data_IF_790594886634
#
_entry.id   IF_790594886634
#
_cell.length_a   1.000
_cell.length_b   1.000
_cell.length_c   1.000
_cell.angle_alpha   90.00
_cell.angle_beta   90.00
_cell.angle_gamma   90.00
#
_symmetry.space_group_name_H-M   'P 1'
#
loop_
_entity.id
_entity.type
_entity.pdbx_description
1 polymer ?
#
# COMPACT_ATOMS: atom_id res chain seq x y z
N UNK A 1 2.24 -10.14 -24.39
CA UNK A 1 3.54 -10.34 -23.34
C UNK A 1 2.73 -9.90 -21.78
N UNK A 2 3.17 -10.77 -21.25
CA UNK A 2 3.08 -10.92 -19.57
C UNK A 2 3.57 -9.73 -18.81
N UNK A 3 3.55 -9.07 -17.79
CA UNK A 3 3.67 -8.18 -16.42
C UNK A 3 4.46 -9.36 -15.58
N UNK A 4 5.85 -8.78 -15.18
CA UNK A 4 6.52 -9.52 -14.23
C UNK A 4 6.05 -9.28 -12.78
N UNK A 5 5.49 -10.25 -12.03
CA UNK A 5 5.56 -10.17 -10.62
C UNK A 5 7.02 -9.76 -10.35
N UNK A 6 6.68 -8.72 -9.17
CA UNK A 6 7.64 -8.24 -8.15
C UNK A 6 8.13 -8.88 -7.45
N UNK A 7 9.13 -8.71 -7.01
CA UNK A 7 9.96 -9.48 -5.44
C UNK A 7 9.89 -8.76 -4.28
N UNK A 8 8.57 -9.56 -3.32
CA UNK A 8 8.71 -8.69 -2.28
C UNK A 8 9.33 -7.72 -1.76
N UNK A 9 11.21 -8.25 -1.62
CA UNK A 9 11.90 -7.35 -1.17
C UNK A 9 12.26 -5.99 -1.66
N UNK A 10 12.04 -6.34 -2.82
CA UNK A 10 12.31 -5.03 -3.49
C UNK A 10 11.33 -3.42 -3.32
N UNK A 11 10.12 -4.40 -2.62
CA UNK A 11 9.11 -3.62 -2.02
C UNK A 11 9.24 -3.59 -0.90
N UNK A 12 9.88 -4.34 -0.09
CA UNK A 12 9.26 -4.26 1.59
C UNK A 12 10.75 -2.88 2.34
N UNK A 13 10.10 -2.28 3.00
CA UNK A 13 10.81 -1.04 3.43
C UNK A 13 9.24 0.29 4.02
N UNK A 14 9.71 1.44 3.70
CA UNK A 14 9.11 2.54 4.28
C UNK A 14 8.67 2.92 3.73
N UNK A 15 7.10 3.15 3.59
CA UNK A 15 6.05 3.98 2.91
C UNK A 15 5.23 4.58 3.62
N UNK A 16 4.88 5.82 2.45
CA UNK A 16 3.73 6.47 2.87
C UNK A 16 2.64 6.48 2.30
N UNK A 17 1.42 5.99 3.36
CA UNK A 17 -0.04 6.76 2.57
C UNK A 17 -0.52 7.59 3.11
N UNK A 18 -1.24 8.38 2.06
CA UNK A 18 -2.04 9.79 1.82
C UNK A 18 -2.72 10.09 0.69
N UNK A 19 -3.85 10.84 0.75
CA UNK A 19 -4.73 11.37 0.05
C UNK A 19 -3.75 12.09 -1.14
N UNK A 20 -4.07 11.73 -2.60
CA UNK A 20 -3.69 12.60 -3.61
C UNK A 20 -3.92 14.20 -2.95
N UNK A 21 -2.50 15.05 -3.12
CA UNK A 21 -2.60 16.18 -3.09
C UNK A 21 -2.79 16.75 -1.60
N UNK A 22 -3.21 15.93 -0.70
CA UNK A 22 -2.82 16.04 0.74
C UNK A 22 -2.07 15.81 1.34
N UNK A 23 -0.91 16.65 1.98
CA UNK A 23 0.65 16.18 2.34
C UNK A 23 0.26 16.88 4.02
N UNK A 24 -1.25 16.81 4.51
CA UNK A 24 -1.30 16.49 6.39
C UNK A 24 -1.78 15.08 6.88
N UNK A 25 -2.38 14.88 6.17
CA UNK A 25 -3.07 13.65 6.35
C UNK A 25 -2.07 12.71 6.17
N UNK A 26 -1.45 11.75 6.44
CA UNK A 26 0.03 10.75 6.25
C UNK A 26 -0.21 9.82 7.32
N UNK A 27 -0.17 8.23 6.79
CA UNK A 27 0.10 6.91 7.38
C UNK A 27 1.17 6.75 7.22
N UNK A 28 2.35 6.37 7.94
CA UNK A 28 3.90 5.79 7.70
C UNK A 28 3.16 4.44 7.94
N UNK A 29 3.53 3.41 6.59
CA UNK A 29 3.14 2.21 6.78
C UNK A 29 5.07 1.43 6.81
N UNK A 30 4.70 -0.20 7.20
CA UNK A 30 6.40 -0.40 6.56
C UNK A 30 5.61 -1.95 6.49
N UNK A 31 6.36 -2.46 5.00
CA UNK A 31 5.97 -3.34 4.24
C UNK A 31 7.19 -4.67 4.90
N UNK A 32 7.08 -5.87 5.42
CA UNK A 32 7.89 -6.68 6.06
C UNK A 32 7.81 -8.04 5.10
N UNK A 33 9.03 -8.42 4.95
CA UNK A 33 8.83 -9.66 3.95
C UNK A 33 9.54 -10.82 4.80
N UNK A 34 9.72 -11.39 6.01
CA UNK A 34 9.47 -12.73 6.67
C UNK A 34 8.56 -13.23 7.07
N UNK A 35 7.19 -12.29 7.33
CA UNK A 35 5.86 -12.77 7.01
C UNK A 35 5.25 -11.28 6.53
N UNK A 36 4.84 -11.66 5.02
CA UNK A 36 4.34 -10.49 4.38
C UNK A 36 3.05 -9.73 5.12
N UNK A 37 3.94 -9.41 6.09
CA UNK A 37 2.76 -7.82 6.79
C UNK A 37 3.34 -6.77 7.03
N UNK A 38 2.33 -5.47 7.14
CA UNK A 38 2.36 -4.24 7.21
C UNK A 38 2.42 -3.92 8.73
N UNK A 39 3.15 -2.93 9.44
CA UNK A 39 3.71 -2.20 10.72
C UNK A 39 3.62 -0.97 10.34
N UNK A 40 3.75 -0.04 11.57
CA UNK A 40 3.49 0.96 11.29
C UNK A 40 1.87 1.40 12.22
N UNK A 41 1.72 2.54 11.45
CA UNK A 41 0.29 3.36 11.63
C UNK A 41 -0.62 2.64 11.12
N UNK A 42 -1.33 1.52 11.36
CA UNK A 42 -2.21 0.61 10.95
C UNK A 42 -3.53 1.25 10.98
N UNK A 43 -3.75 1.64 12.46
CA UNK A 43 -4.76 2.89 12.74
C UNK A 43 -5.09 3.84 11.86
N UNK A 44 -4.33 4.31 11.41
CA UNK A 44 -3.86 5.72 10.21
C UNK A 44 -5.25 5.16 9.19
N UNK A 45 -4.28 4.61 8.73
CA UNK A 45 -5.04 3.50 7.35
C UNK A 45 -6.41 3.39 6.82
N UNK A 46 -7.27 2.82 8.75
CA UNK A 46 -8.48 2.65 8.74
C UNK A 46 -9.07 3.75 8.21
N UNK A 47 -8.53 4.93 8.04
CA UNK A 47 -9.76 5.89 7.75
C UNK A 47 -9.88 6.23 6.14
N UNK A 48 -9.38 5.03 5.10
CA UNK A 48 -9.20 4.88 4.34
C UNK A 48 -9.57 3.88 3.48
N UNK A 49 -9.23 2.41 4.25
CA UNK A 49 -9.57 0.99 4.16
C UNK A 49 -10.74 0.25 5.01
N UNK A 50 -11.22 0.95 5.41
CA UNK A 50 -12.58 0.69 6.51
C UNK A 50 -11.72 -0.19 7.73
N UNK A 51 -10.64 -0.96 7.06
CA UNK A 51 -10.00 -2.20 8.39
C UNK A 51 -8.55 -1.63 8.45
N UNK A 52 -7.71 -1.96 9.19
CA UNK A 52 -6.14 -2.09 9.79
C UNK A 52 -5.79 -3.10 8.53
N UNK A 53 -5.24 -2.10 8.09
CA UNK A 53 -4.09 -3.41 6.47
C UNK A 53 -3.51 -3.83 7.37
N UNK A 54 -3.46 -5.61 8.04
CA UNK A 54 -2.09 -6.60 8.28
C UNK A 54 -1.05 -6.87 7.50
N UNK A 55 -1.62 -7.22 6.52
CA UNK A 55 -1.15 -8.26 5.70
C UNK A 55 -0.65 -7.08 3.95
N UNK A 56 -0.15 -7.66 3.29
CA UNK A 56 0.32 -7.06 2.01
C UNK A 56 1.21 -8.20 0.79
N UNK A 57 0.52 -8.05 -0.60
CA UNK A 57 1.66 -8.94 -1.63
C UNK A 57 1.76 -7.94 -2.80
N UNK A 58 2.55 -8.14 -3.33
CA UNK A 58 2.88 -7.82 -4.73
C UNK A 58 1.78 -8.19 -5.96
N UNK A 59 1.49 -7.74 -6.79
CA UNK A 59 1.21 -7.82 -8.18
C UNK A 59 1.64 -7.32 -9.09
N UNK A 60 1.09 -8.39 -10.62
CA UNK A 60 2.33 -7.94 -11.75
C UNK A 60 1.79 -6.54 -12.05
N UNK A 61 0.83 -6.11 -11.52
CA UNK A 61 0.35 -4.27 -11.43
C UNK A 61 0.68 -3.74 -10.79
N UNK A 62 1.33 -4.19 -9.54
CA UNK A 62 0.78 -2.91 -8.38
C UNK A 62 1.23 -3.87 -7.09
N UNK A 63 0.51 -3.41 -6.16
CA UNK A 63 0.25 -4.54 -4.77
C UNK A 63 -1.21 -3.96 -3.93
N UNK A 64 -0.91 -5.64 -3.19
CA UNK A 64 -2.34 -5.55 -2.55
C UNK A 64 -2.29 -5.50 -0.99
N UNK A 65 -2.88 -4.73 -0.45
CA UNK A 65 -2.86 -4.48 1.32
C UNK A 65 -4.24 -5.68 1.99
N UNK A 66 -3.90 -6.35 2.65
CA UNK A 66 -5.37 -6.98 3.27
C UNK A 66 -5.73 -7.25 4.81
N UNK A 67 -6.56 -7.78 5.03
CA UNK A 67 -6.65 -7.87 6.76
C UNK A 67 -5.93 -8.98 6.64
N UNK A 68 -6.59 -9.51 8.58
CA UNK A 68 -5.50 -10.46 9.22
C UNK A 68 -6.52 -11.93 8.63
N UNK A 69 -7.23 -11.41 8.19
CA UNK A 69 -7.69 -13.05 7.08
C UNK A 69 -7.13 -13.40 5.60
N UNK A 70 -6.54 -12.46 5.32
CA UNK A 70 -5.85 -12.49 3.81
C UNK A 70 -7.06 -11.84 2.80
N UNK A 71 -8.24 -11.19 3.39
CA UNK A 71 -9.12 -10.52 2.34
C UNK A 71 -8.70 -8.68 2.00
N UNK A 72 -8.90 -9.01 0.48
CA UNK A 72 -8.01 -8.03 -0.37
C UNK A 72 -8.88 -6.55 0.45
N UNK A 73 -8.28 -5.56 0.96
CA UNK A 73 -8.74 -4.22 1.42
C UNK A 73 -8.72 -3.21 0.08
N UNK A 74 -7.27 -2.96 -0.12
CA UNK A 74 -7.16 -2.39 -1.59
C UNK A 74 -6.30 -3.14 -2.45
N UNK A 75 -6.06 -2.66 -4.12
CA UNK A 75 -5.22 -2.75 -5.05
C UNK A 75 -4.72 -1.63 -5.49
N UNK A 76 -3.04 -1.22 -5.11
CA UNK A 76 -2.90 -0.11 -5.46
C UNK A 76 -2.22 -0.30 -6.79
N UNK A 77 -2.31 0.57 -8.00
CA UNK A 77 -1.70 0.49 -9.35
C UNK A 77 -0.43 0.65 -8.77
N UNK A 78 0.79 -0.18 -9.78
CA UNK A 78 1.97 0.59 -10.20
C UNK A 78 1.97 1.53 -10.91
N UNK A 79 2.39 3.04 -10.34
CA UNK A 79 2.50 3.90 -11.78
C UNK A 79 3.97 4.48 -12.15
N UNK A 80 4.70 3.23 -11.70
CA UNK A 80 6.25 4.16 -11.83
C UNK A 80 7.34 4.54 -10.84
N UNK A 81 8.74 4.31 -10.89
CA UNK A 81 9.19 5.00 -9.45
C UNK A 81 8.82 4.80 -7.82
N UNK A 82 8.29 3.80 -8.01
CA UNK A 82 8.18 3.61 -6.34
C UNK A 82 6.59 4.23 -6.00
N UNK A 83 5.99 4.99 -6.72
CA UNK A 83 4.49 5.24 -6.65
C UNK A 83 3.63 4.36 -7.15
N UNK A 84 2.70 4.32 -6.23
CA UNK A 84 1.04 3.11 -6.07
C UNK A 84 0.38 4.31 -5.84
N UNK A 85 -1.16 4.06 -6.59
CA UNK A 85 -2.55 4.57 -6.41
C UNK A 85 -3.46 3.79 -6.49
N UNK A 86 -4.52 4.24 -5.66
CA UNK A 86 -5.65 3.26 -5.97
C UNK A 86 -7.19 4.53 -6.00
N UNK A 87 -8.21 4.68 -6.81
CA UNK A 87 -9.22 5.29 -6.47
C UNK A 87 -10.57 4.43 -5.26
N UNK A 88 -9.82 6.03 -4.55
CA UNK A 88 -11.69 4.87 -3.34
C UNK A 88 -12.96 5.38 -4.31
N UNK A 89 -14.01 4.75 -3.02
CA UNK A 89 -15.20 4.54 -3.52
C UNK A 89 -16.05 6.26 -3.88
N UNK A 90 -14.95 7.22 -2.77
CA UNK A 90 -15.40 8.52 -2.51
C UNK A 90 -14.79 9.66 -3.69
N UNK A 91 -13.83 9.10 -4.70
CA UNK A 91 -13.58 9.28 -6.19
C UNK A 91 -12.65 10.25 -5.82
N UNK A 92 -11.55 10.10 -4.52
CA UNK A 92 -10.14 10.14 -4.13
C UNK A 92 -9.30 9.16 -4.40
N UNK A 93 -8.33 10.01 -4.93
CA UNK A 93 -6.90 8.82 -5.15
C UNK A 93 -6.34 8.62 -4.18
N UNK A 94 -5.61 7.20 -3.64
CA UNK A 94 -4.81 7.04 -2.35
C UNK A 94 -3.98 7.29 -3.46
N UNK A 95 -2.67 7.34 -2.36
CA UNK A 95 -0.98 7.30 -3.06
C UNK A 95 -0.30 6.71 -2.12
N UNK A 96 0.27 5.74 -2.52
CA UNK A 96 0.92 5.10 -1.93
C UNK A 96 2.56 5.15 -2.39
N UNK A 97 3.68 6.02 -1.77
CA UNK A 97 4.95 6.71 -1.92
C UNK A 97 6.15 6.19 -1.22
N UNK A 98 7.12 5.60 -1.72
CA UNK A 98 8.30 5.42 -0.83
C UNK A 98 8.58 6.43 0.05
N UNK A 99 9.09 6.17 1.45
CA UNK A 99 9.76 6.76 1.89
C UNK A 99 11.63 7.09 1.56
N UNK A 100 12.14 7.50 1.17
CA UNK A 100 13.77 7.58 1.15
C UNK A 100 14.29 7.42 2.68
N UNK A 101 14.97 6.84 3.37
CA UNK A 101 15.86 6.73 3.92
C UNK A 101 16.98 7.30 4.06
#
# INVERSE_FOLDING_TARGET
>A
MSLKLPNPDELSGKWRLSLQGKTNEVCELHLNTEVPQLTGDLACAVKWLHEAPTGWFPTPDGLAFTDKEGNRLIHLNNMGEQIYQARLPGGEVLVLGRLAD
#
